data_IF_775437233266
#
_entry.id   IF_775437233266
#
_cell.length_a   1.000
_cell.length_b   1.000
_cell.length_c   1.000
_cell.angle_alpha   90.00
_cell.angle_beta   90.00
_cell.angle_gamma   90.00
#
_symmetry.space_group_name_H-M   'P 1'
#
loop_
_entity.id
_entity.type
_entity.pdbx_description
1 polymer ?
#
# COMPACT_ATOMS: atom_id res chain seq x y z
N UNK A 1 -1.76 -14.65 4.56
CA UNK A 1 -1.98 -14.12 5.68
C UNK A 1 -0.95 -13.16 6.24
N UNK A 2 0.46 -13.28 6.65
CA UNK A 2 0.85 -12.77 6.96
C UNK A 2 2.15 -11.54 6.05
N UNK A 3 1.28 -11.55 4.63
CA UNK A 3 2.51 -10.89 3.33
C UNK A 3 2.79 -9.65 3.80
N UNK A 4 1.28 -8.76 4.67
CA UNK A 4 1.90 -7.37 4.74
C UNK A 4 2.58 -7.02 5.90
N UNK A 5 2.39 -7.74 7.00
CA UNK A 5 3.81 -7.85 8.06
C UNK A 5 5.28 -8.41 7.73
N UNK A 6 5.28 -9.28 6.88
CA UNK A 6 6.38 -9.63 5.74
C UNK A 6 7.03 -8.36 5.03
N UNK A 7 6.18 -7.78 4.36
CA UNK A 7 6.69 -6.68 4.06
C UNK A 7 7.08 -5.84 4.87
N UNK A 8 6.05 -5.14 5.57
CA UNK A 8 6.54 -4.48 6.77
C UNK A 8 7.94 -4.30 7.44
N UNK A 9 8.23 -5.96 7.55
CA UNK A 9 9.61 -6.20 7.80
C UNK A 9 10.94 -5.80 7.26
N UNK A 10 10.69 -6.47 6.01
CA UNK A 10 11.37 -5.88 5.09
C UNK A 10 11.67 -4.53 5.21
N UNK A 11 10.57 -3.77 5.30
CA UNK A 11 11.10 -2.15 5.37
C UNK A 11 12.01 -1.67 6.25
N UNK A 12 11.79 -2.59 7.60
CA UNK A 12 12.70 -2.10 8.75
C UNK A 12 14.06 -2.82 8.39
N UNK A 13 14.32 -3.97 7.98
CA UNK A 13 15.55 -4.18 7.35
C UNK A 13 15.80 -3.32 6.71
N UNK A 14 15.44 -2.49 5.72
CA UNK A 14 16.08 -1.56 4.81
C UNK A 14 16.05 -0.34 5.04
N UNK A 15 15.75 -0.37 6.17
CA UNK A 15 15.50 1.31 7.15
C UNK A 15 17.17 2.09 7.17
N UNK A 16 16.99 3.02 6.73
CA UNK A 16 18.09 4.25 6.35
C UNK A 16 19.32 3.69 4.96
N UNK A 17 20.48 4.20 5.39
CA UNK A 17 21.37 4.15 4.45
C UNK A 17 22.55 2.91 4.62
N UNK A 18 22.32 2.69 6.02
CA UNK A 18 23.52 1.59 6.62
C UNK A 18 22.26 0.48 6.89
N UNK A 19 22.57 -0.62 7.11
CA UNK A 19 21.85 -1.54 7.56
C UNK A 19 21.61 -1.52 8.89
N UNK A 20 20.28 -1.26 9.57
CA UNK A 20 20.15 -1.09 11.38
C UNK A 20 20.61 -2.05 11.93
N UNK A 21 21.01 -2.45 12.91
CA UNK A 21 21.04 -3.43 14.11
C UNK A 21 20.01 -3.91 14.42
N UNK A 22 20.26 -5.43 14.89
CA UNK A 22 18.90 -6.31 14.91
C UNK A 22 18.22 -6.16 16.12
N UNK A 23 18.82 -5.15 17.22
CA UNK A 23 17.88 -4.18 17.92
C UNK A 23 16.63 -3.20 17.77
N UNK A 24 17.56 -2.79 16.97
CA UNK A 24 16.81 -1.43 16.85
C UNK A 24 15.82 -1.83 15.57
N UNK A 25 15.90 -3.05 14.66
CA UNK A 25 15.17 -3.50 13.33
C UNK A 25 13.90 -3.96 14.79
N UNK A 26 13.78 -4.72 15.65
CA UNK A 26 12.98 -5.49 16.79
C UNK A 26 12.37 -4.51 17.60
N UNK A 27 13.15 -3.31 17.80
CA UNK A 27 12.47 -2.15 18.31
C UNK A 27 11.63 -0.86 17.52
N UNK A 28 11.63 -1.22 16.31
CA UNK A 28 10.90 -0.45 15.33
C UNK A 28 9.74 -1.38 15.69
N UNK A 29 9.75 -2.62 15.14
CA UNK A 29 8.30 -3.55 14.92
C UNK A 29 7.84 -3.17 16.21
N UNK A 30 8.12 -3.36 17.30
CA UNK A 30 7.32 -3.30 18.19
C UNK A 30 6.67 -1.91 18.29
N UNK A 31 7.56 -1.07 18.28
CA UNK A 31 6.79 0.35 19.03
C UNK A 31 6.00 0.77 17.85
N UNK A 32 6.02 0.52 16.31
CA UNK A 32 4.78 -0.23 15.13
C UNK A 32 3.84 -0.29 15.23
N UNK A 33 3.46 -1.52 16.25
CA UNK A 33 2.51 -2.30 17.00
C UNK A 33 2.33 -3.42 16.68
N UNK A 34 3.64 -4.38 16.58
CA UNK A 34 3.58 -5.46 15.71
C UNK A 34 3.81 -6.22 17.18
N UNK A 35 2.94 -7.62 17.39
CA UNK A 35 2.96 -8.34 18.47
C UNK A 35 4.26 -9.23 18.92
N UNK A 36 4.78 -9.07 20.05
CA UNK A 36 5.88 -9.62 19.94
C UNK A 36 6.45 -11.04 19.20
N UNK A 37 5.76 -11.94 19.58
CA UNK A 37 5.82 -12.97 18.59
C UNK A 37 5.65 -13.13 17.44
N UNK A 38 5.07 -12.14 16.61
CA UNK A 38 5.60 -12.30 15.35
C UNK A 38 6.66 -11.19 14.80
N UNK A 39 7.22 -10.14 15.78
CA UNK A 39 8.20 -9.43 15.87
C UNK A 39 9.80 -10.02 15.71
N UNK A 40 9.63 -11.14 16.75
CA UNK A 40 10.39 -12.26 17.33
C UNK A 40 10.94 -13.34 15.70
N UNK A 41 9.71 -13.79 15.34
CA UNK A 41 9.55 -14.76 13.99
C UNK A 41 10.08 -13.56 12.82
N UNK A 42 9.68 -12.96 12.38
CA UNK A 42 10.66 -11.71 11.79
C UNK A 42 11.86 -11.96 11.67
N UNK A 43 12.10 -11.16 12.57
CA UNK A 43 13.64 -11.50 12.84
C UNK A 43 14.76 -12.29 12.63
N UNK A 44 14.11 -13.75 12.87
CA UNK A 44 14.63 -14.91 12.61
C UNK A 44 14.12 -15.28 10.97
N UNK A 45 13.01 -14.96 10.10
CA UNK A 45 12.62 -16.04 9.21
C UNK A 45 12.72 -14.81 7.83
N UNK A 46 12.98 -13.66 7.97
CA UNK A 46 13.40 -12.81 6.99
C UNK A 46 14.88 -12.64 6.72
N UNK A 47 15.91 -13.14 7.18
CA UNK A 47 17.50 -13.43 7.01
C UNK A 47 17.43 -14.53 6.37
N UNK A 48 16.51 -16.05 6.92
CA UNK A 48 16.73 -17.21 6.31
C UNK A 48 16.18 -17.20 4.78
N UNK A 49 14.94 -16.49 4.62
CA UNK A 49 13.98 -16.32 3.83
C UNK A 49 14.83 -15.93 2.35
N UNK A 50 15.93 -14.97 2.72
CA UNK A 50 16.63 -13.82 1.70
C UNK A 50 18.14 -14.64 1.41
N UNK A 51 18.21 -14.99 2.27
CA UNK A 51 19.44 -15.52 2.67
C UNK A 51 19.44 -16.73 1.32
N UNK A 52 18.93 -17.60 1.79
CA UNK A 52 18.62 -19.03 0.67
C UNK A 52 18.30 -18.63 -0.51
N UNK A 53 17.76 -17.42 -1.11
CA UNK A 53 17.48 -17.03 -2.08
C UNK A 53 19.29 -16.51 -3.00
N UNK A 54 20.42 -16.05 -1.94
CA UNK A 54 21.72 -15.97 -2.57
C UNK A 54 22.75 -16.94 -2.78
N UNK A 55 22.11 -17.93 -1.36
CA UNK A 55 22.96 -19.72 -1.73
C UNK A 55 22.79 -20.21 -2.94
N UNK A 56 22.24 -20.09 -4.16
CA UNK A 56 22.73 -20.89 -5.37
C UNK A 56 23.55 -21.87 -5.63
N UNK A 57 22.89 -22.77 -5.34
CA UNK A 57 24.12 -24.23 -5.25
C UNK A 57 24.53 -24.79 -4.14
N UNK A 58 24.20 -24.35 -3.06
CA UNK A 58 24.66 -24.83 -1.78
C UNK A 58 23.37 -26.07 -1.28
N UNK A 59 23.08 -26.78 -1.19
CA UNK A 59 22.43 -27.91 -0.45
C UNK A 59 22.04 -27.15 1.03
N UNK A 60 20.67 -26.58 1.32
CA UNK A 60 20.19 -26.29 2.75
C UNK A 60 19.33 -27.53 3.19
N UNK A 61 19.34 -27.77 4.67
CA UNK A 61 18.01 -28.47 5.23
C UNK A 61 16.90 -27.68 5.40
N UNK A 62 16.14 -28.15 4.84
CA UNK A 62 14.95 -27.53 4.94
C UNK A 62 13.92 -27.17 6.16
N UNK A 63 14.75 -27.77 7.79
CA UNK A 63 14.11 -28.12 8.96
C UNK A 63 15.11 -26.97 10.02
N UNK A 64 14.56 -26.56 11.21
CA UNK A 64 15.37 -26.12 12.10
C UNK A 64 14.67 -26.49 13.14
N UNK A 65 16.09 -26.18 13.98
CA UNK A 65 15.58 -26.79 15.79
C UNK A 65 15.03 -25.65 16.63
N UNK A 66 14.04 -25.52 17.06
CA UNK A 66 13.24 -24.29 18.21
C UNK A 66 12.98 -25.40 19.07
N UNK A 67 13.65 -25.00 20.49
CA UNK A 67 13.73 -25.69 21.82
C UNK A 67 13.78 -27.05 21.71
N UNK A 68 14.92 -27.49 21.29
CA UNK A 68 15.63 -28.81 21.24
C UNK A 68 14.16 -29.48 20.06
N UNK A 69 13.16 -29.03 19.70
CA UNK A 69 12.19 -30.13 18.31
C UNK A 69 12.70 -29.42 16.94
N UNK A 70 13.11 -30.44 16.21
CA UNK A 70 13.07 -30.10 14.99
C UNK A 70 11.77 -29.99 13.48
N UNK A 71 11.72 -28.91 13.43
CA UNK A 71 10.38 -28.71 12.58
C UNK A 71 10.80 -27.81 11.28
N UNK A 72 9.65 -28.32 10.22
CA UNK A 72 9.97 -27.69 9.03
C UNK A 72 9.71 -26.02 8.87
N UNK A 73 10.57 -25.61 7.89
CA UNK A 73 10.31 -24.63 7.49
C UNK A 73 9.32 -24.52 7.16
N UNK A 74 9.06 -25.19 6.07
CA UNK A 74 7.58 -24.97 5.26
C UNK A 74 5.96 -25.47 6.22
N UNK A 75 6.77 -25.32 7.78
CA UNK A 75 5.20 -25.54 8.48
C UNK A 75 5.30 -24.14 8.87
N UNK A 76 5.83 -23.54 8.74
CA UNK A 76 5.55 -21.91 9.69
C UNK A 76 5.16 -20.57 8.24
N UNK A 77 3.64 -20.26 8.87
CA UNK A 77 3.43 -19.42 7.89
C UNK A 77 3.85 -18.20 7.97
N UNK A 78 4.83 -17.88 8.92
CA UNK A 78 5.45 -16.61 8.48
C UNK A 78 6.61 -16.84 7.84
N UNK A 79 7.29 -18.12 8.01
CA UNK A 79 8.40 -18.36 7.19
C UNK A 79 8.14 -18.48 5.35
N UNK A 80 6.62 -19.00 5.01
CA UNK A 80 5.97 -19.61 3.48
C UNK A 80 6.02 -18.22 2.97
N UNK A 81 5.45 -16.97 4.18
CA UNK A 81 5.20 -15.32 3.49
C UNK A 81 6.58 -14.79 3.16
N UNK A 82 7.57 -14.55 4.45
CA UNK A 82 8.95 -14.66 3.45
C UNK A 82 9.58 -15.13 2.51
N UNK A 83 9.28 -16.41 2.46
CA UNK A 83 10.03 -16.80 1.03
C UNK A 83 9.29 -16.57 -0.09
N UNK A 84 7.91 -16.07 -0.25
CA UNK A 84 7.03 -15.67 -1.41
C UNK A 84 7.82 -14.40 -1.53
N UNK A 85 7.90 -13.35 -0.80
CA UNK A 85 8.29 -12.29 -0.54
C UNK A 85 9.54 -12.09 -1.19
N UNK A 86 10.66 -12.87 -0.63
CA UNK A 86 12.26 -12.81 -0.85
C UNK A 86 12.06 -13.12 -2.19
N UNK A 87 11.18 -14.00 -3.26
CA UNK A 87 11.50 -14.44 -4.46
C UNK A 87 11.11 -13.48 -5.30
N UNK A 88 10.44 -12.30 -4.57
CA UNK A 88 9.90 -10.54 -5.71
C UNK A 88 11.16 -10.00 -5.51
N UNK A 89 11.56 -9.78 -4.08
CA UNK A 89 12.72 -8.87 -4.06
C UNK A 89 13.44 -8.31 -5.22
N UNK A 90 13.86 -7.03 -5.11
CA UNK A 90 15.07 -6.63 -5.67
C UNK A 90 16.61 -7.26 -5.34
N UNK A 91 17.59 -6.90 -6.36
CA UNK A 91 19.19 -7.34 -5.56
C UNK A 91 19.23 -6.37 -4.48
N UNK A 92 18.83 -5.50 -4.17
CA UNK A 92 19.46 -4.24 -2.99
C UNK A 92 19.03 -5.00 -1.83
N UNK A 93 17.32 -5.14 -1.63
CA UNK A 93 17.19 -5.43 -0.75
C UNK A 93 17.20 -6.83 -0.03
N UNK A 94 17.82 -7.50 -1.60
CA UNK A 94 17.78 -9.63 -1.25
C UNK A 94 19.47 -9.29 -0.02
N UNK A 95 20.17 -8.56 -0.89
CA UNK A 95 22.00 -8.55 -0.12
C UNK A 95 21.63 -7.76 0.55
N UNK A 96 20.63 -6.63 1.20
CA UNK A 96 20.83 -6.30 2.69
C UNK A 96 20.20 -7.49 3.41
N UNK A 97 18.92 -7.31 3.45
CA UNK A 97 18.21 -8.64 4.51
C UNK A 97 19.18 -10.30 4.70
N UNK A 98 19.48 -10.92 3.59
CA UNK A 98 20.76 -12.11 3.37
C UNK A 98 21.86 -11.53 4.38
N UNK A 99 22.13 -10.12 4.49
CA UNK A 99 23.59 -9.76 5.59
C UNK A 99 23.48 -10.33 6.90
N UNK A 100 22.11 -10.45 7.31
CA UNK A 100 21.35 -11.08 8.47
C UNK A 100 21.53 -12.22 8.77
N UNK A 101 21.94 -12.70 8.02
CA UNK A 101 21.71 -14.93 7.58
C UNK A 101 22.91 -15.38 8.22
N UNK A 102 22.74 -16.04 9.52
CA UNK A 102 23.61 -16.76 10.07
C UNK A 102 24.93 -17.93 8.58
N UNK A 103 23.51 -18.21 7.58
CA UNK A 103 23.93 -19.66 6.78
C UNK A 103 24.58 -18.59 5.52
N UNK A 104 24.70 -17.20 5.33
CA UNK A 104 25.06 -16.89 4.15
C UNK A 104 26.60 -16.29 4.94
N UNK A 105 26.85 -15.92 6.05
CA UNK A 105 27.76 -15.41 7.28
C UNK A 105 28.62 -16.86 6.90
N UNK A 106 28.14 -18.40 7.03
CA UNK A 106 29.02 -19.69 7.26
C UNK A 106 29.14 -19.97 6.41
N UNK A 107 28.45 -19.88 4.82
CA UNK A 107 28.84 -20.26 3.79
C UNK A 107 29.96 -19.12 2.86
N UNK A 108 29.78 -17.63 3.19
CA UNK A 108 30.82 -16.64 3.27
C UNK A 108 31.83 -16.88 3.65
N UNK A 109 32.22 -17.85 4.79
CA UNK A 109 33.82 -17.96 5.68
C UNK A 109 34.23 -18.95 4.76
N UNK A 110 33.00 -20.04 4.86
CA UNK A 110 33.83 -21.85 3.84
C UNK A 110 34.60 -21.07 2.61
N UNK A 111 33.93 -20.12 1.64
CA UNK A 111 34.42 -19.76 0.46
C UNK A 111 35.96 -19.01 0.78
N UNK A 112 36.00 -18.32 1.87
CA UNK A 112 36.77 -17.73 2.12
C UNK A 112 38.08 -18.69 2.29
N UNK A 113 38.01 -19.65 3.05
CA UNK A 113 38.69 -20.72 3.70
C UNK A 113 39.00 -22.05 2.40
N UNK A 114 38.51 -21.57 0.92
CA UNK A 114 38.76 -22.50 -0.29
C UNK A 114 37.84 -23.49 -0.65
N UNK A 115 36.80 -23.77 0.32
CA UNK A 115 35.13 -24.64 0.02
C UNK A 115 35.02 -24.16 -1.69
N UNK A 116 33.88 -25.31 -2.10
CA UNK A 116 33.52 -24.81 -2.87
C UNK A 116 32.08 -25.11 -3.09
N UNK A 117 31.50 -24.16 -3.70
CA UNK A 117 29.24 -23.90 -3.38
C UNK A 117 29.16 -25.19 -3.12
N UNK A 118 29.20 -26.14 -4.68
CA UNK A 118 28.25 -27.29 -4.93
C UNK A 118 29.05 -28.48 -3.65
N UNK A 119 29.63 -28.49 -2.92
CA UNK A 119 30.28 -29.26 -1.95
C UNK A 119 29.59 -29.21 -0.77
N UNK A 120 29.27 -28.09 -0.35
CA UNK A 120 28.16 -27.18 0.93
C UNK A 120 26.94 -27.71 1.21
N UNK A 121 27.71 -28.62 2.24
CA UNK A 121 25.57 -28.70 2.95
C UNK A 121 25.35 -28.59 4.25
N UNK A 122 24.55 -27.33 4.46
CA UNK A 122 24.06 -26.71 5.61
C UNK A 122 23.38 -27.38 6.39
N UNK A 123 23.50 -27.93 7.68
CA UNK A 123 22.61 -28.33 8.43
C UNK A 123 21.23 -27.69 8.61
N UNK A 124 19.72 -28.27 9.52
CA UNK A 124 19.62 -27.52 10.64
C UNK A 124 19.75 -26.42 11.01
N UNK A 125 18.92 -24.97 10.75
CA UNK A 125 19.22 -23.81 11.56
C UNK A 125 18.72 -24.45 13.16
N UNK A 126 19.44 -24.25 14.05
CA UNK A 126 19.18 -23.94 15.44
C UNK A 126 19.40 -22.68 16.23
N UNK A 127 18.21 -22.60 16.82
CA UNK A 127 17.37 -21.30 17.33
C UNK A 127 18.32 -21.21 18.90
N UNK A 128 18.68 -20.12 19.02
CA UNK A 128 19.24 -19.89 20.34
C UNK A 128 18.27 -19.98 21.75
N UNK A 129 17.12 -19.12 21.14
CA UNK A 129 15.88 -19.20 22.31
C UNK A 129 14.95 -19.80 21.62
N UNK A 130 13.84 -20.40 22.21
CA UNK A 130 12.85 -21.05 21.48
C UNK A 130 11.86 -19.93 20.40
N UNK A 131 11.17 -19.72 19.75
CA UNK A 131 10.07 -18.69 18.84
C UNK A 131 8.69 -18.90 19.45
N UNK A 132 8.25 -17.70 20.08
CA UNK A 132 6.66 -17.17 20.79
C UNK A 132 5.85 -18.32 20.07
N UNK A 133 4.97 -19.38 20.67
CA UNK A 133 3.68 -19.87 20.34
C UNK A 133 3.15 -19.17 18.81
N UNK A 134 2.96 -19.16 18.04
CA UNK A 134 1.73 -18.80 17.15
C UNK A 134 0.94 -18.77 16.95
N UNK A 135 0.23 -16.97 17.55
CA UNK A 135 -1.37 -16.80 17.52
C UNK A 135 -1.56 -16.52 16.44
N UNK A 136 -3.72 -16.37 16.81
CA UNK A 136 -4.54 -16.07 16.00
C UNK A 136 -4.30 -14.49 15.36
N UNK A 137 -4.84 -13.84 13.81
CA UNK A 137 -4.79 -12.95 13.96
C UNK A 137 -3.34 -12.20 13.03
N UNK A 138 -3.50 -10.61 13.25
CA UNK A 138 -2.60 -10.47 11.79
C UNK A 138 -1.01 -9.63 12.58
N UNK A 139 -1.12 -9.89 13.85
CA UNK A 139 0.23 -9.79 14.60
C UNK A 139 0.41 -8.19 15.21
N UNK A 140 -0.64 -7.40 14.86
CA UNK A 140 -0.65 -6.01 14.62
C UNK A 140 -0.40 -5.03 12.85
N UNK A 141 -0.78 -5.69 11.82
CA UNK A 141 -0.38 -5.64 11.07
C UNK A 141 -1.55 -5.98 10.00
N UNK A 142 -3.03 -5.96 9.59
CA UNK A 142 -3.79 -6.25 9.31
C UNK A 142 -4.12 -6.16 8.03
N UNK A 143 -4.37 -7.21 6.79
CA UNK A 143 -3.85 -6.82 5.43
C UNK A 143 -5.17 -6.25 4.73
N UNK A 144 -4.93 -5.19 3.81
CA UNK A 144 -5.92 -4.10 4.04
C UNK A 144 -7.14 -5.06 2.87
N UNK A 145 -6.67 -5.83 2.17
CA UNK A 145 -7.36 -6.58 1.13
C UNK A 145 -8.60 -6.55 2.14
N UNK A 146 -8.53 -7.77 3.45
CA UNK A 146 -9.63 -8.19 4.62
C UNK A 146 -10.40 -6.81 5.15
N UNK A 147 -9.57 -5.83 5.46
CA UNK A 147 -10.30 -4.90 6.36
C UNK A 147 -11.25 -4.43 5.08
N UNK A 148 -10.47 -4.22 3.57
CA UNK A 148 -11.45 -3.34 2.52
C UNK A 148 -13.03 -3.94 1.80
N UNK A 149 -12.42 -5.65 1.98
CA UNK A 149 -13.94 -6.40 1.90
C UNK A 149 -14.55 -6.51 2.75
N UNK A 150 -14.26 -6.32 4.22
CA UNK A 150 -15.49 -6.23 5.46
C UNK A 150 -16.24 -5.07 5.11
N UNK A 151 -15.45 -4.27 4.82
CA UNK A 151 -16.21 -2.55 5.10
C UNK A 151 -16.69 -2.63 3.82
N UNK A 152 -16.96 -2.78 2.69
CA UNK A 152 -17.61 -2.86 1.62
C UNK A 152 -18.64 -3.80 1.78
N UNK A 153 -18.93 -5.09 2.51
CA UNK A 153 -20.02 -5.71 2.81
C UNK A 153 -20.66 -4.93 4.18
N UNK A 154 -20.05 -4.10 4.42
CA UNK A 154 -21.01 -3.12 5.71
C UNK A 154 -21.63 -1.92 4.73
N UNK A 155 -21.15 -1.93 3.51
CA UNK A 155 -22.38 -0.86 2.87
C UNK A 155 -23.11 -1.77 1.74
N UNK A 156 -23.17 -3.07 1.94
CA UNK A 156 -24.52 -3.68 1.35
C UNK A 156 -23.76 -4.06 -0.04
N UNK A 157 -22.09 -4.01 -0.25
CA UNK A 157 -21.47 -4.44 -1.62
C UNK A 157 -20.47 -5.78 -1.04
N UNK A 158 -21.34 -7.02 -0.84
CA UNK A 158 -20.54 -7.89 -0.47
C UNK A 158 -19.71 -8.56 -1.66
N UNK A 159 -18.14 -7.56 -1.21
CA UNK A 159 -16.93 -8.77 -1.68
C UNK A 159 -16.43 -10.20 -1.90
N UNK A 160 -16.47 -11.05 -2.77
CA UNK A 160 -16.01 -12.19 -2.24
C UNK A 160 -14.63 -12.30 -1.78
N UNK A 161 -14.15 -13.34 -1.06
CA UNK A 161 -12.83 -13.61 -0.49
C UNK A 161 -11.62 -13.60 -2.16
N UNK A 162 -12.13 -13.39 -3.45
CA UNK A 162 -11.48 -13.11 -4.37
C UNK A 162 -11.60 -11.84 -4.82
N UNK A 163 -11.88 -11.13 -3.77
CA UNK A 163 -11.84 -9.63 -4.50
C UNK A 163 -12.93 -9.31 -5.44
N UNK A 164 -13.89 -10.05 -5.59
CA UNK A 164 -14.91 -9.64 -6.95
C UNK A 164 -16.18 -9.23 -6.90
N UNK A 165 -17.05 -8.31 -7.41
CA UNK A 165 -18.21 -8.28 -7.11
C UNK A 165 -18.95 -8.16 -8.56
N UNK A 166 -19.40 -9.18 -9.26
CA UNK A 166 -20.13 -9.09 -10.57
C UNK A 166 -18.91 -9.27 -11.51
N UNK A 167 -19.00 -8.20 -12.06
CA UNK A 167 -17.73 -7.83 -13.39
C UNK A 167 -16.47 -6.92 -12.54
N UNK A 168 -15.93 -6.60 -11.78
CA UNK A 168 -15.35 -5.55 -10.69
C UNK A 168 -14.51 -6.43 -10.04
N UNK A 169 -12.58 -6.33 -10.54
CA UNK A 169 -12.10 -7.26 -9.49
C UNK A 169 -11.54 -5.54 -8.72
N UNK A 170 -11.12 -6.32 -7.37
CA UNK A 170 -10.73 -5.14 -6.61
C UNK A 170 -9.40 -5.55 -5.84
N UNK A 171 -8.37 -4.87 -5.79
CA UNK A 171 -7.08 -5.01 -5.09
C UNK A 171 -6.85 -3.92 -3.67
N UNK A 172 -6.69 -4.36 -2.46
CA UNK A 172 -5.97 -3.28 -1.50
C UNK A 172 -4.71 -4.08 -1.24
N UNK A 173 -4.15 -3.24 -1.21
CA UNK A 173 -2.18 -3.23 -1.41
C UNK A 173 -1.30 -2.40 -0.24
N UNK A 174 -1.16 -2.92 0.38
CA UNK A 174 -0.22 -2.16 1.57
C UNK A 174 1.73 -1.76 0.82
N UNK A 175 1.91 -0.48 0.72
CA UNK A 175 3.01 -0.05 0.49
C UNK A 175 3.61 0.23 2.11
N UNK A 176 4.77 0.09 2.27
CA UNK A 176 5.33 0.06 3.72
C UNK A 176 6.42 1.73 3.27
N UNK A 177 6.44 2.63 3.67
CA UNK A 177 7.38 3.35 3.95
C UNK A 177 8.20 3.76 4.91
N UNK A 178 9.65 3.76 4.63
CA UNK A 178 10.72 4.41 5.65
C UNK A 178 9.83 5.45 7.05
N UNK A 179 10.17 5.09 8.00
CA UNK A 179 9.64 5.90 9.29
C UNK A 179 10.04 7.38 9.25
N UNK A 180 9.06 8.15 9.18
CA UNK A 180 9.19 9.87 8.92
C UNK A 180 10.34 10.17 10.21
N UNK A 181 9.79 9.82 11.74
CA UNK A 181 10.02 9.91 12.85
C UNK A 181 9.84 8.80 13.74
N UNK A 182 10.77 8.93 14.68
CA UNK A 182 10.84 7.81 16.06
C UNK A 182 9.13 7.91 16.74
N UNK A 183 8.44 6.04 16.38
CA UNK A 183 7.26 6.69 16.97
C UNK A 183 6.20 6.42 16.28
N UNK A 184 6.23 6.73 14.66
CA UNK A 184 5.41 6.81 13.62
C UNK A 184 5.90 5.85 12.73
N UNK A 185 4.85 5.49 12.07
CA UNK A 185 4.25 4.74 10.69
C UNK A 185 4.35 5.07 9.73
N UNK A 186 4.17 4.82 8.47
CA UNK A 186 3.87 5.46 7.17
C UNK A 186 3.25 4.23 6.20
N UNK A 187 2.06 4.04 6.16
CA UNK A 187 0.94 3.04 5.69
C UNK A 187 0.84 3.68 4.53
N UNK A 188 1.39 3.22 3.10
CA UNK A 188 0.60 3.53 1.90
C UNK A 188 -0.16 2.33 1.77
N UNK A 189 -1.90 2.55 1.47
CA UNK A 189 -2.45 1.88 0.79
C UNK A 189 -3.09 1.86 -1.01
N UNK A 190 -2.79 1.46 -1.67
CA UNK A 190 -3.08 1.36 -2.98
C UNK A 190 -4.64 0.70 -2.85
N UNK A 191 -5.49 1.29 -3.39
CA UNK A 191 -6.65 0.88 -3.86
C UNK A 191 -6.98 0.53 -5.41
N UNK A 192 -7.51 -0.36 -5.79
CA UNK A 192 -7.65 -0.66 -6.97
C UNK A 192 -9.11 -1.45 -7.37
N UNK A 193 -9.93 -0.40 -8.57
CA UNK A 193 -10.59 -1.73 -9.35
C UNK A 193 -10.60 -1.76 -10.54
N UNK A 194 -10.63 -3.14 -11.06
CA UNK A 194 -10.79 -3.44 -12.14
C UNK A 194 -12.68 -3.44 -13.06
N UNK A 195 -12.73 -2.75 -14.15
CA UNK A 195 -14.08 -2.84 -14.40
C UNK A 195 -14.71 -2.78 -16.18
N UNK A 196 -15.20 -3.23 -16.35
CA UNK A 196 -15.24 -3.17 -17.85
C UNK A 196 -15.65 -1.85 -18.88
N UNK A 197 -16.71 -1.19 -18.00
CA UNK A 197 -16.87 0.42 -17.93
C UNK A 197 -15.76 1.27 -17.99
N UNK A 198 -14.48 1.04 -17.20
CA UNK A 198 -13.72 1.91 -16.89
C UNK A 198 -12.88 2.56 -18.82
N UNK A 199 -12.51 3.52 -18.53
CA UNK A 199 -11.45 4.08 -20.38
C UNK A 199 -10.39 3.15 -20.08
N UNK A 200 -9.83 3.25 -19.09
CA UNK A 200 -8.46 2.09 -18.86
C UNK A 200 -8.76 1.06 -17.76
N UNK A 201 -8.11 -0.06 -18.06
CA UNK A 201 -7.90 -1.13 -16.71
C UNK A 201 -7.53 -0.73 -15.86
N UNK A 202 -8.00 -1.01 -14.64
CA UNK A 202 -7.69 -0.71 -13.16
C UNK A 202 -7.61 0.79 -13.24
N UNK A 203 -8.66 1.49 -12.22
CA UNK A 203 -8.40 2.80 -11.01
C UNK A 203 -7.68 2.27 -10.06
N UNK A 204 -6.73 2.94 -9.73
CA UNK A 204 -5.78 2.81 -8.46
C UNK A 204 -5.52 4.61 -7.83
N UNK A 205 -6.22 4.22 -6.39
CA UNK A 205 -5.95 5.37 -5.60
C UNK A 205 -5.10 4.86 -4.67
N UNK A 206 -4.22 5.76 -4.09
CA UNK A 206 -3.40 5.82 -2.96
C UNK A 206 -3.37 6.70 -1.98
N UNK A 207 -3.71 5.93 -1.06
CA UNK A 207 -3.94 6.67 0.27
C UNK A 207 -3.09 6.57 1.44
N UNK A 208 -2.33 7.64 1.98
CA UNK A 208 -1.26 7.41 2.69
C UNK A 208 -1.61 7.79 4.31
N UNK A 209 -1.84 6.69 5.00
CA UNK A 209 -1.96 7.33 6.80
C UNK A 209 -0.52 7.20 7.22
N UNK A 210 -0.33 7.89 8.60
CA UNK A 210 0.39 8.32 9.29
C UNK A 210 0.44 8.17 10.59
N UNK A 211 0.33 7.06 11.61
CA UNK A 211 -0.07 7.03 12.77
C UNK A 211 1.56 6.24 13.82
N UNK A 212 0.98 5.96 14.96
CA UNK A 212 2.11 5.56 15.94
C UNK A 212 1.63 3.79 15.76
N UNK A 213 0.74 3.37 15.60
CA UNK A 213 0.83 1.88 14.67
C UNK A 213 0.43 1.23 13.31
N UNK A 214 1.00 0.46 13.08
CA UNK A 214 0.69 0.06 11.41
C UNK A 214 -0.87 -0.09 11.39
N UNK A 215 -1.41 -0.98 11.92
CA UNK A 215 -3.28 -0.49 12.57
C UNK A 215 -3.72 0.35 12.06
N UNK A 216 -3.33 1.25 12.79
CA UNK A 216 -3.86 2.64 12.90
C UNK A 216 -3.74 3.09 11.50
N UNK A 217 -2.51 3.34 11.14
CA UNK A 217 -1.92 4.08 9.79
C UNK A 217 -2.89 3.30 8.43
N UNK A 218 -3.02 1.96 8.55
CA UNK A 218 -4.04 1.36 7.77
C UNK A 218 -5.32 1.98 7.61
N UNK A 219 -6.17 2.05 8.56
CA UNK A 219 -7.37 2.26 8.70
C UNK A 219 -7.75 3.80 8.72
N UNK A 220 -6.23 4.83 8.66
CA UNK A 220 -6.39 6.28 8.37
C UNK A 220 -6.57 5.95 6.99
N UNK A 221 -5.78 5.16 6.64
CA UNK A 221 -5.51 5.28 4.97
C UNK A 221 -6.92 4.89 4.00
N UNK A 222 -7.68 4.17 4.88
CA UNK A 222 -9.24 3.23 4.47
C UNK A 222 -9.96 4.65 4.70
N UNK A 223 -9.68 5.11 6.05
CA UNK A 223 -10.71 6.28 6.54
C UNK A 223 -11.34 7.45 5.06
N UNK A 224 -9.54 7.43 4.36
CA UNK A 224 -9.28 8.67 3.27
C UNK A 224 -10.14 8.01 2.01
N UNK A 225 -10.15 6.44 2.16
CA UNK A 225 -10.16 6.42 0.03
C UNK A 225 -11.90 6.28 1.09
N UNK A 226 -12.51 5.80 2.00
CA UNK A 226 -14.11 5.70 2.29
C UNK A 226 -14.72 7.08 2.29
N UNK A 227 -13.43 8.70 2.37
CA UNK A 227 -14.57 9.43 2.30
C UNK A 227 -14.74 10.35 0.60
N UNK A 228 -13.21 10.09 0.08
CA UNK A 228 -12.58 10.82 -1.09
C UNK A 228 -13.36 9.48 -2.00
N UNK A 229 -13.57 8.24 -2.28
CA UNK A 229 -13.44 7.56 -3.29
C UNK A 229 -14.37 6.09 -3.41
N UNK A 230 -14.62 5.99 -2.49
CA UNK A 230 -15.32 4.70 -1.86
C UNK A 230 -16.87 5.00 -2.53
N UNK A 231 -17.41 5.95 -2.12
CA UNK A 231 -18.51 6.33 -2.16
C UNK A 231 -18.79 6.63 -4.19
N UNK A 232 -18.21 7.30 -4.63
CA UNK A 232 -18.29 7.92 -6.30
C UNK A 232 -17.50 6.63 -6.80
N UNK A 233 -17.02 5.62 -6.47
CA UNK A 233 -16.60 4.08 -7.18
C UNK A 233 -17.63 3.54 -7.16
N UNK A 234 -17.86 2.83 -6.08
CA UNK A 234 -20.03 2.59 -6.09
C UNK A 234 -20.26 2.90 -6.54
N UNK A 235 -20.44 4.30 -6.96
CA UNK A 235 -21.92 5.03 -7.82
C UNK A 235 -21.27 5.25 -9.24
N UNK A 236 -20.56 5.00 -9.64
CA UNK A 236 -20.12 5.11 -10.88
C UNK A 236 -19.89 3.60 -11.42
N UNK A 237 -19.66 2.13 -10.55
CA UNK A 237 -19.19 1.10 -11.39
C UNK A 237 -19.83 0.06 -11.06
N UNK A 238 -20.56 0.07 -9.99
CA UNK A 238 -20.96 -0.74 -8.81
C UNK A 238 -22.74 -0.80 -9.23
N UNK A 239 -23.57 -0.04 -7.94
CA UNK A 239 -24.72 0.04 -7.66
C UNK A 239 -25.06 1.43 -7.41
N UNK A 240 -25.35 2.46 -7.80
CA UNK A 240 -25.70 4.10 -7.46
C UNK A 240 -26.45 4.32 -6.73
N UNK A 241 -27.51 3.08 -6.39
CA UNK A 241 -28.68 3.33 -4.96
C UNK A 241 -27.60 2.77 -3.83
N UNK A 242 -26.43 1.91 -3.62
CA UNK A 242 -25.63 1.88 -2.43
C UNK A 242 -24.84 3.11 -2.23
N UNK A 243 -24.52 4.27 -2.94
CA UNK A 243 -24.16 5.46 -2.56
C UNK A 243 -24.57 6.56 -2.79
N UNK A 244 -25.95 6.91 -2.92
CA UNK A 244 -26.40 7.98 -3.67
C UNK A 244 -26.90 9.19 -2.35
N UNK A 245 -27.19 8.80 -1.13
CA UNK A 245 -26.83 10.34 -0.46
C UNK A 245 -25.09 10.80 0.14
N UNK A 246 -24.10 9.88 -0.69
CA UNK A 246 -22.69 10.20 -0.38
C UNK A 246 -21.96 10.93 -1.30
N UNK A 247 -22.81 11.18 -2.69
CA UNK A 247 -22.25 11.51 -3.77
C UNK A 247 -22.44 12.55 -4.21
N UNK A 248 -22.41 13.34 -4.88
CA UNK A 248 -22.94 14.60 -5.64
C UNK A 248 -22.80 14.34 -7.47
N UNK A 249 -24.21 14.41 -7.75
CA UNK A 249 -24.08 14.33 -8.76
C UNK A 249 -24.53 15.41 -9.89
N UNK A 250 -23.51 15.80 -10.82
CA UNK A 250 -23.80 16.83 -11.62
C UNK A 250 -23.50 16.47 -12.78
N UNK A 251 -24.47 17.06 -13.86
CA UNK A 251 -24.41 17.08 -15.60
C UNK A 251 -23.34 18.00 -15.81
N UNK A 252 -22.62 17.47 -16.77
CA UNK A 252 -21.34 17.94 -16.97
C UNK A 252 -21.36 17.85 -18.75
N UNK A 253 -21.72 18.77 -19.37
CA UNK A 253 -21.29 19.13 -20.84
C UNK A 253 -19.94 18.83 -21.60
N UNK A 254 -20.03 18.06 -22.77
CA UNK A 254 -18.41 17.56 -22.78
C UNK A 254 -18.75 17.18 -24.53
N UNK A 255 -17.73 17.93 -25.44
CA UNK A 255 -17.52 17.66 -26.34
C UNK A 255 -17.59 16.61 -27.09
N UNK A 256 -17.60 15.24 -26.77
CA UNK A 256 -17.30 14.13 -26.77
C UNK A 256 -19.01 13.02 -26.29
N UNK A 257 -19.92 13.91 -25.62
CA UNK A 257 -21.10 13.59 -25.81
C UNK A 257 -21.63 14.20 -23.65
N UNK A 258 -22.63 13.72 -23.35
CA UNK A 258 -22.99 13.97 -21.69
C UNK A 258 -22.40 13.47 -20.96
N UNK A 259 -21.92 13.56 -19.87
CA UNK A 259 -21.39 13.01 -18.39
C UNK A 259 -22.50 13.55 -17.42
N UNK A 260 -22.60 12.75 -16.52
CA UNK A 260 -22.79 12.91 -15.00
C UNK A 260 -20.80 12.84 -14.31
N UNK A 261 -20.85 13.62 -13.90
CA UNK A 261 -19.77 13.95 -12.88
C UNK A 261 -20.09 13.78 -11.30
N UNK A 262 -19.60 12.26 -10.65
CA UNK A 262 -19.83 11.57 -9.56
C UNK A 262 -18.62 11.94 -8.26
N UNK A 263 -19.14 13.14 -7.85
CA UNK A 263 -17.91 14.23 -6.76
C UNK A 263 -17.92 12.62 -5.57
N UNK A 264 -16.72 12.43 -5.33
CA UNK A 264 -16.26 12.52 -3.85
C UNK A 264 -16.68 13.40 -2.88
N UNK A 265 -16.13 13.60 -1.27
CA UNK A 265 -15.83 14.51 -0.70
C UNK A 265 -14.52 14.94 -0.95
N UNK A 266 -14.48 16.67 -0.71
CA UNK A 266 -12.59 17.25 -0.47
C UNK A 266 -12.24 16.29 0.84
N UNK A 267 -11.13 16.04 0.89
CA UNK A 267 -9.95 15.62 1.51
C UNK A 267 -9.31 16.66 1.91
N UNK A 268 -9.25 17.48 2.96
CA UNK A 268 -8.23 18.16 3.67
C UNK A 268 -6.99 17.42 4.39
N UNK A 269 -5.51 17.81 4.11
CA UNK A 269 -4.63 17.19 4.71
C UNK A 269 -3.82 18.21 5.36
N UNK A 270 -2.78 17.76 6.22
CA UNK A 270 -1.84 18.90 6.87
C UNK A 270 -2.58 20.18 8.10
N UNK A 271 -3.41 20.44 7.27
CA UNK A 271 -4.00 22.24 7.87
C UNK A 271 -4.79 21.43 8.98
N UNK A 272 -5.03 22.77 10.20
CA UNK A 272 -5.26 23.38 11.86
C UNK A 272 -5.66 23.62 11.40
N UNK A 273 -6.87 24.61 9.99
CA UNK A 273 -7.39 25.97 9.55
C UNK A 273 -8.36 25.04 8.91
N UNK A 274 -9.60 25.35 8.55
CA UNK A 274 -10.27 25.68 7.66
C UNK A 274 -10.09 25.67 6.33
N UNK A 275 -10.13 24.30 5.64
CA UNK A 275 -9.36 24.62 4.07
C UNK A 275 -11.06 25.42 3.24
N UNK A 276 -10.62 25.87 2.61
CA UNK A 276 -11.88 26.63 1.00
C UNK A 276 -12.14 25.77 0.46
N UNK A 277 -13.55 25.61 -0.16
CA UNK A 277 -13.95 24.60 -0.97
C UNK A 277 -13.09 24.80 -2.38
N UNK A 278 -12.71 23.61 -2.58
CA UNK A 278 -11.61 22.85 -4.25
C UNK A 278 -12.65 23.49 -5.28
N UNK A 279 -13.63 23.66 -5.33
CA UNK A 279 -14.60 23.68 -6.56
C UNK A 279 -14.49 24.90 -7.37
N UNK A 280 -13.64 25.98 -7.10
CA UNK A 280 -13.49 26.79 -8.20
C UNK A 280 -12.23 26.51 -9.00
N UNK A 281 -11.70 25.61 -8.39
CA UNK A 281 -10.09 24.66 -9.00
C UNK A 281 -10.79 23.44 -9.95
N UNK A 282 -11.72 23.04 -9.71
CA UNK A 282 -12.36 21.98 -10.19
C UNK A 282 -13.09 22.19 -11.25
N UNK A 283 -13.45 23.37 -11.13
CA UNK A 283 -14.35 23.86 -12.54
C UNK A 283 -12.83 24.09 -13.43
N UNK A 284 -12.12 24.87 -13.16
CA UNK A 284 -11.09 25.43 -13.86
C UNK A 284 -10.42 23.84 -14.60
N UNK A 285 -10.36 22.64 -14.01
CA UNK A 285 -10.05 21.30 -14.47
C UNK A 285 -10.83 21.31 -15.48
N UNK A 286 -12.64 20.92 -14.97
CA UNK A 286 -13.46 20.75 -16.01
C UNK A 286 -13.66 21.56 -16.98
N UNK A 287 -13.30 22.58 -17.11
CA UNK A 287 -13.30 23.65 -18.18
C UNK A 287 -11.92 23.16 -19.45
N UNK A 288 -10.99 22.86 -18.73
CA UNK A 288 -9.64 22.17 -19.81
C UNK A 288 -10.12 20.78 -20.00
N UNK A 289 -10.92 20.09 -19.38
CA UNK A 289 -11.44 18.87 -19.44
C UNK A 289 -11.86 18.70 -21.33
N UNK A 290 -12.65 19.87 -21.25
CA UNK A 290 -13.38 20.07 -23.06
C UNK A 290 -12.36 19.68 -23.86
N UNK A 291 -10.73 20.12 -23.97
CA UNK A 291 -10.26 19.71 -25.11
C UNK A 291 -10.03 18.39 -25.34
N UNK A 292 -9.58 17.48 -24.13
CA UNK A 292 -9.53 16.06 -23.85
C UNK A 292 -10.42 15.20 -24.82
N UNK A 293 -10.30 14.67 -25.60
CA UNK A 293 -10.94 13.31 -26.38
C UNK A 293 -11.61 12.49 -25.43
N UNK A 294 -12.73 12.54 -24.66
CA UNK A 294 -13.11 11.36 -24.09
C UNK A 294 -13.80 10.23 -24.86
N UNK A 295 -13.71 9.17 -24.38
CA UNK A 295 -14.71 8.07 -25.09
C UNK A 295 -15.84 7.68 -24.16
N UNK A 296 -16.99 7.67 -24.39
CA UNK A 296 -18.37 6.72 -23.82
C UNK A 296 -17.87 5.45 -22.97
N UNK A 297 -17.07 5.86 -22.35
CA UNK A 297 -16.48 4.98 -20.82
C UNK A 297 -16.90 5.68 -19.76
N UNK A 298 -16.15 4.75 -18.72
CA UNK A 298 -16.51 5.17 -17.16
C UNK A 298 -14.82 6.02 -16.94
N UNK A 299 -14.83 7.28 -16.74
CA UNK A 299 -13.20 8.19 -16.79
C UNK A 299 -13.10 8.31 -15.58
N UNK A 300 -11.86 8.58 -14.68
CA UNK A 300 -11.41 9.08 -13.59
C UNK A 300 -10.51 9.90 -13.99
N UNK A 301 -11.08 11.05 -12.47
CA UNK A 301 -10.59 12.34 -12.38
C UNK A 301 -10.05 12.71 -10.93
N UNK A 302 -8.61 12.73 -10.80
CA UNK A 302 -8.19 13.17 -9.76
C UNK A 302 -7.34 14.51 -9.46
N UNK A 303 -7.36 15.15 -8.47
CA UNK A 303 -5.99 15.39 -8.20
C UNK A 303 -5.83 15.95 -6.69
N UNK A 304 -4.64 16.16 -6.12
CA UNK A 304 -3.82 16.31 -4.99
C UNK A 304 -2.74 17.37 -4.87
N UNK A 305 -3.21 18.34 -4.40
CA UNK A 305 -2.48 19.41 -4.42
C UNK A 305 -1.74 19.78 -2.69
N UNK A 306 -0.32 20.10 -2.92
CA UNK A 306 0.43 20.28 -1.27
C UNK A 306 1.49 21.80 -1.23
N UNK A 307 0.75 21.90 -0.88
CA UNK A 307 1.50 23.55 -0.33
C UNK A 307 2.17 23.98 1.59
N UNK A 308 3.53 24.35 1.55
CA UNK A 308 3.24 24.89 2.28
C UNK A 308 4.10 26.28 2.86
N UNK A 309 3.26 27.13 3.50
CA UNK A 309 3.19 28.54 3.74
C UNK A 309 3.59 29.25 2.06
N UNK A 310 2.09 28.84 1.46
CA UNK A 310 1.91 29.26 0.05
C UNK A 310 2.51 28.89 -0.79
N UNK A 311 3.14 28.21 -0.76
CA UNK A 311 4.62 27.05 -1.92
C UNK A 311 3.84 25.83 -2.05
N UNK A 312 4.06 25.88 -3.24
CA UNK A 312 3.15 24.44 -3.84
C UNK A 312 4.53 23.25 -3.94
N UNK A 313 4.06 22.40 -3.22
CA UNK A 313 5.07 20.94 -2.71
C UNK A 313 4.99 19.96 -3.47
N UNK A 314 3.67 19.59 -3.70
CA UNK A 314 3.13 18.24 -4.66
C UNK A 314 1.68 19.03 -5.80
N UNK A 315 1.42 18.21 -6.69
CA UNK A 315 1.21 18.47 -7.48
C UNK A 315 0.72 17.08 -8.45
N UNK A 316 -0.26 16.83 -8.29
CA UNK A 316 -0.88 15.60 -9.31
C UNK A 316 -2.32 15.84 -9.71
N UNK A 317 -2.31 15.68 -10.74
CA UNK A 317 -3.16 15.78 -11.48
C UNK A 317 -3.68 14.15 -12.56
N UNK A 318 -4.37 13.27 -12.58
CA UNK A 318 -4.68 11.91 -12.77
C UNK A 318 -5.86 12.07 -13.78
N UNK A 319 -5.61 11.88 -14.92
CA UNK A 319 -6.74 11.11 -15.60
C UNK A 319 -6.81 10.08 -15.79
N UNK A 320 -7.53 9.03 -15.45
CA UNK A 320 -7.64 7.69 -15.87
C UNK A 320 -6.37 6.80 -15.41
N UNK A 321 -5.64 7.14 -14.23
CA UNK A 321 -4.18 6.68 -13.68
C UNK A 321 -3.51 7.37 -14.45
N UNK A 322 -3.35 8.54 -15.18
CA UNK A 322 -2.10 8.57 -15.88
C UNK A 322 -2.28 10.30 -15.35
N UNK A 323 -0.77 10.51 -15.34
CA UNK A 323 -0.78 11.90 -15.45
C UNK A 323 -1.15 12.99 -15.99
N UNK A 324 -2.37 13.75 -16.21
CA UNK A 324 -2.71 14.76 -17.27
C UNK A 324 -2.19 16.06 -16.82
N UNK A 325 -1.19 16.37 -17.51
CA UNK A 325 -0.31 17.70 -17.50
C UNK A 325 -0.51 18.83 -17.97
N UNK A 326 -1.87 19.28 -18.71
CA UNK A 326 -2.68 20.38 -18.58
C UNK A 326 -3.52 20.75 -17.59
N UNK A 327 -4.08 19.67 -16.89
CA UNK A 327 -4.87 19.50 -15.15
C UNK A 327 -3.95 19.79 -14.77
N UNK A 328 -2.16 19.63 -14.54
CA UNK A 328 -1.45 19.57 -13.46
C UNK A 328 -1.26 21.47 -14.03
N UNK A 329 -0.89 22.04 -15.16
CA UNK A 329 -0.66 23.59 -15.29
C UNK A 329 -1.83 24.41 -14.34
N UNK A 330 -3.11 23.68 -14.47
CA UNK A 330 -4.56 24.67 -14.15
C UNK A 330 -4.00 24.49 -12.51
N UNK A 331 -3.73 23.42 -11.72
CA UNK A 331 -3.59 23.24 -10.49
C UNK A 331 -2.34 24.51 -9.87
N UNK A 332 -1.39 23.89 -10.71
CA UNK A 332 -0.13 25.43 -10.60
C UNK A 332 0.29 26.61 -10.82
N UNK A 333 -0.84 27.02 -11.21
CA UNK A 333 -1.59 28.77 -11.95
C UNK A 333 -2.37 28.69 -10.45
N UNK A 334 -3.01 27.83 -9.84
CA UNK A 334 -3.81 28.53 -8.69
C UNK A 334 -3.51 28.94 -7.63
N UNK A 335 -4.24 29.66 -6.58
CA UNK A 335 -3.63 30.14 -5.23
C UNK A 335 -3.64 28.98 -4.32
N UNK A 336 -2.44 29.27 -3.73
CA UNK A 336 -2.54 28.19 -2.55
C UNK A 336 -4.31 28.60 -1.63
N UNK A 337 -4.53 27.16 -1.17
CA UNK A 337 -5.86 27.25 -0.87
C UNK A 337 -5.84 27.86 1.08
N UNK A 338 -4.28 28.17 1.40
CA UNK A 338 -4.29 28.83 2.61
C UNK A 338 -2.95 29.31 2.77
N UNK A 339 -2.55 30.89 3.14
CA UNK A 339 -1.75 31.81 3.31
C UNK A 339 -0.51 31.44 3.61
N UNK A 340 -0.55 30.41 4.73
CA UNK A 340 0.59 29.70 5.79
C UNK A 340 0.25 28.28 6.53
N UNK A 341 1.16 27.87 6.72
CA UNK A 341 1.18 26.42 7.00
C UNK A 341 1.18 25.70 5.71
N UNK A 342 1.21 24.18 6.49
CA UNK A 342 0.76 23.14 5.75
C UNK A 342 -0.66 22.76 5.77
N UNK A 343 -1.03 22.63 3.80
CA UNK A 343 -1.87 22.46 3.27
C UNK A 343 -2.32 21.15 2.50
N UNK A 344 -2.75 20.25 2.45
CA UNK A 344 -2.88 19.24 1.33
C UNK A 344 -4.71 19.30 1.06
N UNK A 345 -4.68 19.03 -0.42
CA UNK A 345 -6.37 19.47 -0.78
C UNK A 345 -6.46 18.04 -1.61
N UNK A 346 -7.20 17.09 -1.52
CA UNK A 346 -7.52 15.86 -2.43
C UNK A 346 -8.96 16.07 -2.89
N UNK A 347 -9.05 15.76 -3.87
CA UNK A 347 -10.16 15.48 -4.39
C UNK A 347 -10.42 14.07 -6.14
N UNK A 348 -11.45 13.76 -5.90
CA UNK A 348 -11.66 12.23 -6.91
C UNK A 348 -12.61 12.46 -7.55
N UNK A 349 -13.24 12.19 -8.32
CA UNK A 349 -14.23 12.03 -9.49
C UNK A 349 -14.52 11.35 -10.13
N UNK A 350 -15.82 10.47 -10.58
CA UNK A 350 -15.59 9.50 -11.87
C UNK A 350 -16.86 10.60 -12.70
N UNK A 351 -16.27 10.31 -14.39
CA UNK A 351 -17.49 10.94 -15.06
C UNK A 351 -17.95 9.54 -15.81
N UNK A 352 -19.23 9.63 -15.60
CA UNK A 352 -19.69 8.40 -16.27
C UNK A 352 -20.72 9.10 -17.32
N UNK A 353 -20.84 7.99 -18.76
CA UNK A 353 -21.78 8.76 -19.68
C UNK A 353 -23.14 8.11 -19.37
N UNK A 354 -23.50 10.00 -19.07
CA UNK A 354 -25.13 10.07 -19.21
C UNK A 354 -26.03 9.08 -20.20
N UNK A 355 -27.11 9.11 -19.67
CA UNK A 355 -28.24 8.19 -19.91
C UNK A 355 -27.76 6.81 -20.46
N UNK A 356 -26.46 6.26 -19.77
CA UNK A 356 -26.31 4.47 -19.93
C UNK A 356 -26.63 3.94 -18.32
N UNK A 357 -27.89 3.82 -18.27
CA UNK A 357 -28.58 2.62 -17.35
C UNK A 357 -29.00 1.84 -17.85
#
# INVERSE_FOLDING_TARGET
MFDEAVLVGVTAFCAGAQPPPGEEIREGLLSGGLEPWLADRLMVFLPIAFGRRMLGGVTVDDTFVDGGVTRPLAGDPVFVAAARVAQLAGQAETARIAGYSHEVAAVGQALQGGAKVEEMTLGPITLDEPLPELRPGSGGVPAPSTVFAHWMAAYGVPVGEDLRVGDAEFRATLTPHPRPAPGLVVAQVNFAVNHPALARPWMVESCVGVAGTWKEAIFQSLAMFERAVAYPMIAALLDRRAAGDHVLVERYPHPGGEFELLLGAQVDLFATDPVPSAEPLLDQLLTALKDVPLSRAVHALRFFTAYQDGQLLTNEVFLDGEPWETGMKVTASAPAPLPSGPVGVRVFAFLTPAGQR
#
